data_IF_759043611002
#
_entry.id   IF_759043611002
#
_cell.length_a   1.000
_cell.length_b   1.000
_cell.length_c   1.000
_cell.angle_alpha   90.00
_cell.angle_beta   90.00
_cell.angle_gamma   90.00
#
_symmetry.space_group_name_H-M   'P 1'
#
loop_
_entity.id
_entity.type
_entity.pdbx_description
1 polymer ?
#
# COMPACT_ATOMS: atom_id res chain seq x y z
N UNK A 1 14.56 14.77 -12.06
CA UNK A 1 13.74 15.79 -13.10
C UNK A 1 12.89 16.35 -13.30
N UNK A 2 11.82 16.57 -12.62
CA UNK A 2 11.20 17.62 -12.05
C UNK A 2 11.67 18.76 -11.52
N UNK A 3 12.62 18.86 -10.88
CA UNK A 3 13.48 20.51 -10.30
C UNK A 3 14.03 20.82 -11.52
N UNK A 4 14.58 19.78 -12.82
CA UNK A 4 14.98 20.57 -13.92
C UNK A 4 13.43 20.96 -14.87
N UNK A 5 12.61 20.48 -14.82
CA UNK A 5 11.41 20.88 -15.60
C UNK A 5 10.45 22.17 -15.15
N UNK A 6 10.95 22.32 -13.59
CA UNK A 6 10.52 23.38 -12.57
C UNK A 6 10.81 24.41 -12.61
N UNK A 7 12.82 24.23 -13.00
CA UNK A 7 13.24 25.73 -13.31
C UNK A 7 13.63 25.73 -15.01
N UNK A 8 13.39 24.80 -15.63
CA UNK A 8 13.07 25.36 -17.37
C UNK A 8 11.45 25.97 -17.30
N UNK A 9 10.65 26.09 -16.88
CA UNK A 9 9.37 26.85 -16.93
C UNK A 9 9.35 28.09 -15.96
N UNK A 10 10.88 28.60 -15.51
CA UNK A 10 10.76 29.51 -14.93
C UNK A 10 11.45 30.79 -16.07
N UNK A 11 11.18 31.84 -15.58
CA UNK A 11 11.92 33.22 -16.46
C UNK A 11 13.53 33.02 -15.79
N UNK A 12 14.10 34.49 -16.86
CA UNK A 12 15.70 34.51 -16.61
C UNK A 12 15.56 35.26 -15.12
N UNK A 13 14.29 36.14 -14.56
CA UNK A 13 14.91 37.10 -13.82
C UNK A 13 14.57 35.91 -12.62
N UNK A 14 13.57 35.05 -12.56
CA UNK A 14 13.58 34.12 -11.02
C UNK A 14 14.80 33.23 -11.44
N UNK A 15 14.89 32.96 -11.93
CA UNK A 15 16.40 32.12 -11.87
C UNK A 15 17.19 33.22 -11.56
N UNK A 16 17.40 34.04 -11.81
CA UNK A 16 19.01 34.69 -11.25
C UNK A 16 18.34 35.15 -9.90
N UNK A 17 17.14 35.21 -8.97
CA UNK A 17 16.75 35.38 -7.95
C UNK A 17 17.30 34.34 -6.83
N UNK A 18 16.88 33.07 -7.16
CA UNK A 18 16.93 31.53 -7.03
C UNK A 18 17.97 31.55 -6.69
N UNK A 19 19.63 31.90 -7.90
CA UNK A 19 21.01 31.10 -8.13
C UNK A 19 21.48 32.81 -6.49
N UNK A 20 20.78 34.08 -6.38
CA UNK A 20 21.44 34.91 -5.78
C UNK A 20 20.84 34.13 -4.28
N UNK A 21 19.78 33.59 -4.38
CA UNK A 21 19.37 32.97 -2.64
C UNK A 21 20.32 31.67 -2.78
N UNK A 22 21.19 31.63 -3.57
CA UNK A 22 22.16 30.27 -3.13
C UNK A 22 23.28 30.39 -3.23
N UNK A 23 23.53 31.81 -3.12
CA UNK A 23 24.81 32.63 -3.19
C UNK A 23 25.76 32.21 -4.79
N UNK A 24 25.04 31.65 -5.36
CA UNK A 24 26.50 31.83 -6.46
C UNK A 24 26.70 32.69 -7.60
N UNK A 25 27.85 33.24 -7.43
CA UNK A 25 28.29 34.15 -8.47
C UNK A 25 28.47 34.23 -9.63
N UNK A 26 28.79 35.74 -10.13
CA UNK A 26 28.62 35.99 -11.36
C UNK A 26 27.24 35.78 -12.22
N UNK A 27 26.02 35.67 -12.53
CA UNK A 27 25.06 35.45 -12.98
C UNK A 27 24.74 36.11 -14.05
N UNK A 28 24.71 37.70 -13.53
CA UNK A 28 24.58 38.60 -14.86
C UNK A 28 24.66 38.46 -16.34
N UNK A 29 26.28 37.38 -16.47
CA UNK A 29 26.69 37.13 -17.74
C UNK A 29 26.21 35.30 -18.27
N UNK A 30 25.31 34.83 -17.67
CA UNK A 30 25.01 33.48 -18.00
C UNK A 30 23.95 33.47 -18.94
N UNK A 31 23.48 32.51 -19.54
CA UNK A 31 22.56 31.82 -19.93
C UNK A 31 21.66 31.19 -19.19
N UNK A 32 20.29 31.25 -19.95
CA UNK A 32 19.19 30.72 -19.26
C UNK A 32 19.76 29.12 -18.73
N UNK A 33 20.24 28.38 -19.56
CA UNK A 33 20.11 26.90 -19.40
C UNK A 33 21.79 26.58 -18.41
N UNK A 34 22.89 27.40 -18.58
CA UNK A 34 23.99 27.70 -17.62
C UNK A 34 23.50 28.08 -16.13
N UNK A 35 22.13 29.19 -16.08
CA UNK A 35 21.78 29.64 -14.46
C UNK A 35 21.32 27.85 -13.98
N UNK A 36 20.46 27.34 -14.53
CA UNK A 36 19.46 26.22 -14.24
C UNK A 36 20.71 25.40 -13.63
N UNK A 37 21.71 25.02 -14.86
CA UNK A 37 22.96 23.94 -14.51
C UNK A 37 23.55 24.22 -13.05
N UNK A 38 23.64 25.34 -13.08
CA UNK A 38 24.72 26.14 -11.83
C UNK A 38 23.79 25.88 -10.55
N UNK A 39 22.73 25.95 -10.55
CA UNK A 39 21.75 26.01 -9.34
C UNK A 39 21.87 24.53 -9.23
N UNK A 40 21.44 23.93 -10.46
CA UNK A 40 21.56 22.06 -9.78
C UNK A 40 22.38 21.62 -9.42
N UNK A 41 24.33 22.14 -9.69
CA UNK A 41 25.20 21.70 -9.13
C UNK A 41 25.65 22.13 -7.84
N UNK A 42 24.79 23.96 -7.40
CA UNK A 42 24.77 23.97 -5.93
C UNK A 42 24.22 23.18 -4.89
N UNK A 43 22.84 23.29 -5.60
CA UNK A 43 22.04 22.57 -4.84
C UNK A 43 22.23 21.08 -4.19
N UNK A 44 23.02 20.65 -5.16
CA UNK A 44 23.67 19.04 -5.11
C UNK A 44 24.73 19.07 -3.94
N UNK A 45 26.08 20.34 -4.10
CA UNK A 45 27.14 20.27 -3.34
C UNK A 45 26.20 20.59 -2.06
N UNK A 46 25.40 21.43 -1.62
CA UNK A 46 24.48 21.33 -0.49
C UNK A 46 23.99 20.61 0.30
N UNK A 47 23.10 19.53 -0.70
CA UNK A 47 23.23 18.38 0.03
C UNK A 47 23.86 17.50 -0.09
N UNK A 48 25.11 17.25 -0.51
CA UNK A 48 26.43 16.45 -0.35
C UNK A 48 27.21 17.02 1.03
N UNK A 49 26.95 18.45 1.30
CA UNK A 49 27.74 18.86 2.47
C UNK A 49 26.42 19.11 3.70
N UNK A 50 25.31 18.84 4.16
CA UNK A 50 24.38 18.77 5.05
C UNK A 50 24.59 16.65 5.01
N UNK A 51 24.72 16.32 4.17
CA UNK A 51 25.10 15.06 4.25
C UNK A 51 26.38 14.72 5.53
N UNK A 52 27.37 15.19 4.56
CA UNK A 52 28.97 15.11 5.82
C UNK A 52 28.98 15.81 6.93
N UNK A 53 28.24 16.64 7.02
CA UNK A 53 27.88 17.66 8.40
C UNK A 53 26.86 16.54 9.15
N UNK A 54 26.03 15.90 8.68
CA UNK A 54 25.31 14.91 9.28
C UNK A 54 25.77 13.77 9.79
N UNK A 55 26.62 13.21 9.21
CA UNK A 55 27.54 12.24 9.22
C UNK A 55 28.60 12.40 10.35
N UNK A 56 28.89 13.89 10.07
CA UNK A 56 30.37 14.09 11.09
C UNK A 56 30.29 14.49 12.50
N UNK A 57 29.34 14.82 12.45
CA UNK A 57 28.57 15.40 13.77
C UNK A 57 28.07 13.89 14.77
N UNK A 58 27.76 12.98 13.84
CA UNK A 58 27.08 11.82 14.43
C UNK A 58 28.06 11.33 15.00
N UNK A 59 29.23 10.92 14.42
CA UNK A 59 30.56 10.54 14.40
C UNK A 59 31.18 10.91 15.89
N UNK A 60 30.55 12.59 16.02
CA UNK A 60 31.33 13.04 16.90
C UNK A 60 31.00 12.94 18.62
N UNK A 61 29.36 12.47 18.52
CA UNK A 61 29.10 12.38 19.87
C UNK A 61 29.40 11.32 20.33
N UNK A 62 30.02 11.12 21.54
CA UNK A 62 30.32 9.32 21.92
C UNK A 62 28.90 8.86 22.53
N UNK A 63 28.77 7.67 21.85
CA UNK A 63 27.55 6.69 22.37
C UNK A 63 27.58 6.70 23.80
N UNK A 64 26.45 7.23 24.74
CA UNK A 64 26.21 6.91 25.87
C UNK A 64 26.20 5.63 26.46
N UNK A 65 27.32 5.17 27.44
CA UNK A 65 27.17 3.59 27.61
C UNK A 65 25.87 2.74 27.81
N UNK A 66 24.77 3.88 28.14
CA UNK A 66 23.34 2.91 28.86
C UNK A 66 22.47 2.98 27.76
N UNK A 67 23.17 3.47 26.29
CA UNK A 67 22.26 3.56 25.39
C UNK A 67 21.69 2.39 24.66
N UNK A 68 20.20 2.22 24.45
CA UNK A 68 19.05 1.20 24.29
C UNK A 68 18.91 1.59 22.76
N UNK A 69 19.09 0.55 21.98
CA UNK A 69 18.34 0.43 20.65
C UNK A 69 16.69 0.29 20.91
N UNK A 70 16.17 1.54 19.89
CA UNK A 70 15.02 1.32 20.03
C UNK A 70 14.42 1.38 18.38
N UNK A 71 13.02 0.75 17.54
CA UNK A 71 12.87 0.67 16.74
C UNK A 71 11.12 1.20 16.67
N UNK A 72 10.81 1.70 15.86
CA UNK A 72 9.08 2.35 15.56
C UNK A 72 9.38 3.14 14.34
N UNK A 73 8.06 3.71 13.90
CA UNK A 73 7.23 4.15 12.92
C UNK A 73 7.31 5.50 13.44
N UNK A 74 7.61 6.42 12.61
CA UNK A 74 7.90 7.59 13.40
C UNK A 74 6.80 8.52 12.74
N UNK A 75 5.67 8.77 13.83
CA UNK A 75 4.66 9.97 13.47
C UNK A 75 5.02 11.44 14.00
N UNK A 76 5.02 12.14 13.09
CA UNK A 76 5.34 14.00 13.25
C UNK A 76 4.36 14.62 13.29
N UNK A 77 4.39 15.36 14.37
CA UNK A 77 3.38 16.15 15.18
C UNK A 77 3.82 17.82 14.31
N UNK A 78 2.47 18.39 14.41
CA UNK A 78 2.07 19.95 14.12
C UNK A 78 3.29 20.95 14.29
N UNK A 79 4.05 20.48 15.54
CA UNK A 79 4.90 21.64 16.31
C UNK A 79 6.60 21.03 16.02
N UNK A 80 6.40 20.10 14.89
CA UNK A 80 7.80 19.72 14.32
C UNK A 80 8.67 18.67 14.73
N UNK A 81 8.48 18.20 16.04
CA UNK A 81 8.79 16.81 16.64
C UNK A 81 7.77 15.84 16.50
N UNK A 82 8.41 14.63 17.01
CA UNK A 82 7.37 13.52 16.44
C UNK A 82 8.11 12.25 17.76
N UNK A 83 7.06 11.19 17.06
CA UNK A 83 7.27 9.92 18.10
C UNK A 83 7.58 8.87 17.63
N UNK A 84 8.23 7.76 17.35
CA UNK A 84 8.67 6.50 17.06
C UNK A 84 7.14 5.88 17.87
N UNK A 85 6.02 5.46 17.18
CA UNK A 85 4.81 4.62 17.32
C UNK A 85 5.81 2.76 17.70
N UNK A 86 6.18 2.76 18.56
CA UNK A 86 6.49 1.12 18.77
C UNK A 86 5.73 -0.24 18.71
N UNK A 87 4.10 0.40 18.57
CA UNK A 87 3.10 -1.09 18.96
C UNK A 87 1.75 -0.16 17.95
N UNK A 88 1.77 -1.19 16.54
CA UNK A 88 0.01 -0.98 16.40
C UNK A 88 -0.01 0.44 15.55
N UNK A 89 1.09 1.40 15.31
CA UNK A 89 1.19 2.36 14.70
C UNK A 89 0.35 3.63 15.51
N UNK A 90 -0.15 3.04 16.67
CA UNK A 90 -0.78 4.03 18.17
C UNK A 90 0.15 4.46 18.77
N UNK A 91 -0.63 5.56 19.46
CA UNK A 91 0.50 6.23 20.68
C UNK A 91 0.48 5.24 21.66
N UNK A 92 1.71 4.83 22.54
CA UNK A 92 2.17 4.23 23.92
C UNK A 92 2.87 5.10 24.59
N UNK A 93 3.21 4.67 25.88
CA UNK A 93 3.97 4.77 26.75
C UNK A 93 5.51 4.09 26.75
N UNK A 94 5.49 3.67 25.60
CA UNK A 94 6.87 3.16 25.18
C UNK A 94 7.21 4.37 24.03
N UNK A 95 6.60 4.77 23.51
CA UNK A 95 6.74 5.79 22.39
C UNK A 95 8.49 6.24 22.53
N UNK A 96 9.04 6.69 21.24
CA UNK A 96 10.44 6.95 21.51
C UNK A 96 10.55 8.67 20.71
N UNK A 97 10.87 8.99 21.61
CA UNK A 97 10.78 11.11 21.76
C UNK A 97 11.67 11.24 20.27
N UNK A 98 11.69 11.87 19.22
CA UNK A 98 12.29 12.28 18.23
C UNK A 98 12.42 14.20 18.29
N UNK A 99 13.29 14.53 18.18
CA UNK A 99 13.68 15.78 18.15
C UNK A 99 13.52 16.55 16.23
N UNK A 100 12.64 18.12 16.53
CA UNK A 100 13.12 18.71 15.43
C UNK A 100 14.04 18.70 14.41
N UNK A 101 15.24 19.01 15.29
CA UNK A 101 16.60 19.29 14.95
C UNK A 101 16.75 17.62 13.84
N UNK A 102 16.46 16.69 14.87
CA UNK A 102 16.72 15.41 14.13
C UNK A 102 15.55 14.82 12.55
N UNK A 103 14.96 15.48 12.84
CA UNK A 103 13.33 15.37 11.39
C UNK A 103 13.80 16.21 10.67
N UNK A 104 14.11 17.44 10.72
CA UNK A 104 14.87 18.40 9.89
C UNK A 104 15.91 17.77 9.39
N UNK A 105 17.25 17.40 9.81
CA UNK A 105 18.87 16.57 9.31
C UNK A 105 18.36 15.54 8.82
N UNK A 106 17.92 14.53 8.38
CA UNK A 106 17.97 13.79 8.44
C UNK A 106 16.33 13.21 7.08
N UNK A 107 15.77 14.46 7.14
CA UNK A 107 14.69 14.78 6.11
C UNK A 107 13.70 13.62 6.96
N UNK A 108 13.46 12.88 7.60
CA UNK A 108 12.42 12.10 8.31
C UNK A 108 11.19 12.75 7.82
N UNK A 109 10.11 12.00 7.71
CA UNK A 109 8.60 11.65 7.04
C UNK A 109 7.94 10.58 8.28
N UNK A 110 6.95 11.31 8.62
CA UNK A 110 5.18 10.23 9.56
C UNK A 110 5.51 9.12 8.19
N UNK A 111 5.68 7.91 8.84
CA UNK A 111 5.64 6.24 8.11
C UNK A 111 7.00 6.31 7.75
N UNK A 112 8.38 6.72 8.01
CA UNK A 112 9.49 6.45 8.36
C UNK A 112 9.62 5.14 9.60
N UNK A 113 10.04 4.07 9.01
CA UNK A 113 10.76 2.68 10.40
C UNK A 113 12.35 3.16 10.92
N UNK A 114 12.26 3.88 12.01
CA UNK A 114 13.38 4.13 12.13
C UNK A 114 14.12 3.54 12.97
N UNK A 115 15.33 3.16 13.16
CA UNK A 115 16.50 1.73 14.03
C UNK A 115 17.29 2.85 14.62
N UNK A 116 17.86 3.02 15.93
CA UNK A 116 18.54 3.84 16.02
C UNK A 116 18.44 4.15 17.96
N UNK A 117 19.64 4.91 18.79
CA UNK A 117 20.12 4.32 19.83
C UNK A 117 19.55 5.65 20.58
N UNK A 118 18.82 5.67 21.66
CA UNK A 118 17.78 5.88 22.26
C UNK A 118 18.62 6.00 23.76
N UNK A 119 18.15 6.84 24.92
CA UNK A 119 18.60 7.18 26.46
C UNK A 119 17.75 6.64 26.72
N UNK A 120 17.61 6.00 27.92
CA UNK A 120 16.86 5.80 29.01
C UNK A 120 15.94 6.81 29.44
N UNK A 121 14.87 6.35 29.89
CA UNK A 121 13.86 7.39 30.50
C UNK A 121 14.46 7.69 31.83
N UNK A 122 14.97 9.34 31.65
CA UNK A 122 15.49 9.64 33.66
C UNK A 122 14.42 10.83 33.70
N UNK A 123 13.83 10.81 35.01
CA UNK A 123 12.78 12.09 35.47
C UNK A 123 13.54 13.25 35.12
N UNK A 124 12.80 14.39 34.47
CA UNK A 124 11.13 14.25 34.39
C UNK A 124 11.06 13.17 32.85
N UNK A 125 11.38 12.88 32.61
CA UNK A 125 11.25 12.54 30.94
C UNK A 125 9.79 11.78 30.86
N UNK A 126 9.41 11.60 30.29
CA UNK A 126 8.46 10.75 29.99
C UNK A 126 8.29 9.78 29.03
N UNK A 127 9.37 10.44 27.66
CA UNK A 127 9.75 9.05 26.69
C UNK A 127 10.92 9.36 26.74
N UNK A 128 11.66 7.99 26.35
CA UNK A 128 13.46 7.98 25.80
C UNK A 128 13.26 8.79 24.38
N UNK A 129 14.49 9.86 24.72
CA UNK A 129 14.62 10.45 23.53
C UNK A 129 15.77 9.38 22.30
N UNK A 130 15.34 9.69 21.53
CA UNK A 130 16.06 8.81 20.08
C UNK A 130 17.65 9.81 19.88
N UNK A 131 18.71 9.60 20.21
CA UNK A 131 19.64 9.78 20.52
C UNK A 131 20.55 9.57 18.99
N UNK A 132 20.86 8.56 18.10
CA UNK A 132 21.38 8.54 16.94
C UNK A 132 20.18 7.36 15.85
N UNK A 133 20.24 7.88 14.82
CA UNK A 133 19.81 7.31 13.86
C UNK A 133 20.67 6.39 13.01
N UNK A 134 20.04 5.02 12.86
CA UNK A 134 21.27 3.74 12.61
C UNK A 134 20.60 3.48 11.20
N UNK A 135 19.41 3.60 10.91
CA UNK A 135 19.10 3.17 9.55
C UNK A 135 17.44 3.67 9.50
N UNK A 136 17.03 4.11 8.19
CA UNK A 136 15.69 4.63 7.77
C UNK A 136 15.07 3.63 7.00
N UNK A 137 13.88 3.02 6.96
CA UNK A 137 13.15 1.65 6.62
C UNK A 137 14.20 0.72 5.96
N UNK A 138 14.94 0.07 7.33
CA UNK A 138 16.20 -0.56 6.80
C UNK A 138 17.52 -0.63 5.77
N UNK A 139 17.33 0.63 5.48
CA UNK A 139 18.52 1.29 4.29
C UNK A 139 19.54 2.36 5.57
N UNK A 140 20.71 2.28 5.24
CA UNK A 140 21.59 3.11 5.53
C UNK A 140 20.66 4.71 5.06
N UNK A 141 21.65 5.45 6.15
CA UNK A 141 21.16 6.99 6.06
C UNK A 141 21.11 7.75 4.63
N UNK A 142 22.44 7.08 3.93
CA UNK A 142 22.90 7.97 2.49
C UNK A 142 22.11 7.37 1.62
N UNK A 143 21.33 6.74 1.35
CA UNK A 143 20.07 5.64 0.10
C UNK A 143 18.66 6.50 0.65
N UNK A 144 18.69 6.55 2.14
CA UNK A 144 17.20 7.11 2.64
C UNK A 144 17.23 8.90 2.32
N UNK A 145 18.32 9.18 2.30
CA UNK A 145 18.31 10.62 2.01
C UNK A 145 18.39 11.13 0.54
N UNK A 146 18.25 10.18 -0.53
CA UNK A 146 18.46 10.61 -1.74
C UNK A 146 17.07 10.58 -2.17
N UNK A 147 15.84 9.70 -1.60
CA UNK A 147 14.93 9.56 -2.13
C UNK A 147 13.77 10.77 -2.72
N UNK A 148 13.37 10.06 -3.97
CA UNK A 148 12.44 11.12 -4.11
C UNK A 148 10.52 11.16 -3.64
N UNK A 149 10.47 12.09 -3.51
CA UNK A 149 9.45 11.67 -2.58
C UNK A 149 8.03 11.27 -3.56
N UNK A 150 7.32 10.41 -2.50
CA UNK A 150 5.70 9.62 -3.91
C UNK A 150 5.50 10.47 -5.20
N UNK A 151 5.22 11.42 -4.68
CA UNK A 151 3.75 11.99 -5.21
C UNK A 151 4.83 12.64 -6.62
N UNK A 152 6.41 12.55 -6.80
CA UNK A 152 6.82 12.91 -7.87
C UNK A 152 7.53 11.39 -8.83
N UNK A 153 7.28 10.66 -8.33
CA UNK A 153 7.33 8.83 -8.41
C UNK A 153 6.47 8.94 -10.20
N UNK A 154 6.71 8.12 -11.11
CA UNK A 154 6.07 8.27 -12.42
C UNK A 154 5.38 6.96 -12.24
N UNK A 155 3.89 7.14 -12.47
CA UNK A 155 3.18 5.99 -12.40
C UNK A 155 2.81 4.93 -13.53
N UNK A 156 3.18 3.74 -13.83
CA UNK A 156 2.64 3.18 -15.08
C UNK A 156 1.62 2.23 -14.94
N UNK A 157 1.40 1.55 -15.47
CA UNK A 157 0.40 0.20 -15.37
C UNK A 157 0.90 -1.13 -14.64
N UNK A 158 0.11 -2.13 -14.35
CA UNK A 158 1.17 -2.61 -13.67
C UNK A 158 1.14 -3.98 -14.53
N UNK A 159 2.14 -4.92 -14.64
CA UNK A 159 2.79 -5.48 -16.06
C UNK A 159 3.67 -7.01 -15.02
N UNK A 160 4.06 -6.75 -14.12
CA UNK A 160 4.55 -7.59 -13.53
C UNK A 160 3.20 -8.04 -12.59
N UNK A 161 3.25 -9.68 -12.40
CA UNK A 161 2.20 -10.24 -11.76
C UNK A 161 2.96 -10.84 -9.95
N UNK A 162 1.93 -10.75 -8.83
CA UNK A 162 2.16 -11.13 -8.17
C UNK A 162 1.51 -12.81 -8.13
N UNK A 163 2.09 -13.95 -8.30
CA UNK A 163 1.54 -15.12 -8.69
C UNK A 163 1.10 -15.72 -7.02
N UNK A 164 0.08 -15.99 -6.98
CA UNK A 164 -0.84 -16.84 -5.61
C UNK A 164 -0.57 -17.96 -5.73
N UNK A 165 -0.17 -18.73 -6.91
CA UNK A 165 -0.22 -19.94 -7.12
C UNK A 165 1.08 -20.52 -6.62
N UNK A 166 1.01 -21.34 -5.67
CA UNK A 166 2.25 -21.65 -4.69
C UNK A 166 2.52 -23.26 -6.00
N UNK A 167 2.68 -23.79 -6.68
CA UNK A 167 3.04 -24.88 -7.94
C UNK A 167 2.35 -26.50 -7.12
N UNK A 168 1.66 -26.27 -5.84
CA UNK A 168 1.00 -27.05 -5.11
C UNK A 168 -0.44 -28.01 -5.20
N UNK A 169 -0.73 -28.72 -4.92
CA UNK A 169 -1.99 -29.44 -4.92
C UNK A 169 -2.51 -28.71 -3.51
N UNK A 170 -3.52 -28.01 -3.88
CA UNK A 170 -4.51 -27.52 -3.00
C UNK A 170 -4.75 -25.91 -2.91
N UNK A 171 -4.33 -25.04 -3.58
CA UNK A 171 -3.86 -23.54 -3.52
C UNK A 171 -5.22 -23.54 -4.78
N UNK A 172 -6.53 -23.98 -4.99
CA UNK A 172 -7.25 -23.60 -6.09
C UNK A 172 -7.64 -22.13 -5.93
N UNK A 173 -7.67 -21.34 -4.76
CA UNK A 173 -8.03 -19.83 -4.94
C UNK A 173 -6.86 -19.16 -5.38
N UNK A 174 -5.53 -19.44 -5.03
CA UNK A 174 -4.52 -18.76 -5.89
C UNK A 174 -5.03 -18.98 -7.31
N UNK A 175 -4.40 -20.37 -7.73
CA UNK A 175 -4.33 -20.53 -8.95
C UNK A 175 -6.19 -19.59 -9.95
N UNK A 176 -7.31 -19.80 -9.40
CA UNK A 176 -8.59 -19.06 -9.78
C UNK A 176 -8.33 -17.69 -9.76
N UNK A 177 -7.89 -16.90 -8.79
CA UNK A 177 -7.08 -15.67 -8.66
C UNK A 177 -6.23 -15.13 -9.85
N UNK A 178 -5.34 -15.92 -10.28
CA UNK A 178 -4.19 -16.14 -10.85
C UNK A 178 -4.69 -15.64 -12.21
N UNK A 179 -5.88 -16.87 -12.74
CA UNK A 179 -6.65 -16.50 -14.07
C UNK A 179 -7.83 -15.91 -14.46
N UNK A 180 -8.37 -15.62 -13.50
CA UNK A 180 -9.58 -15.00 -13.58
C UNK A 180 -9.96 -13.64 -13.36
N UNK A 181 -9.03 -13.31 -12.27
CA UNK A 181 -8.47 -12.02 -11.88
C UNK A 181 -6.93 -11.55 -11.15
N UNK A 182 -5.97 -11.55 -12.50
CA UNK A 182 -4.78 -11.43 -12.04
C UNK A 182 -4.36 -10.56 -10.88
N UNK A 183 -3.47 -10.36 -10.16
CA UNK A 183 -2.85 -9.26 -9.13
C UNK A 183 -1.47 -9.44 -9.63
N UNK A 184 -1.30 -7.65 -10.25
CA UNK A 184 -0.04 -7.35 -10.80
C UNK A 184 0.76 -5.88 -9.46
N UNK A 185 1.64 -5.99 -9.40
CA UNK A 185 2.43 -4.80 -8.63
C UNK A 185 2.12 -3.59 -9.20
N UNK A 186 1.53 -2.77 -8.02
CA UNK A 186 0.96 -1.12 -8.40
C UNK A 186 -0.66 -1.76 -8.96
N UNK A 187 -1.23 -2.84 -8.14
CA UNK A 187 -2.95 -3.14 -8.92
C UNK A 187 -3.44 -1.96 -7.44
N UNK A 188 -5.17 -2.16 -7.86
CA UNK A 188 -6.11 -1.16 -7.53
C UNK A 188 -7.09 -2.09 -7.31
N UNK A 189 -6.65 -3.15 -6.71
CA UNK A 189 -8.09 -4.15 -6.46
C UNK A 189 -9.02 -4.62 -5.47
N UNK A 190 -10.14 -4.08 -6.13
CA UNK A 190 -11.29 -4.78 -4.61
C UNK A 190 -11.73 -5.80 -4.99
N UNK A 191 -12.14 -6.59 -3.50
CA UNK A 191 -12.29 -7.93 -3.30
C UNK A 191 -14.07 -7.48 -2.96
N UNK A 192 -14.85 -7.88 -3.41
CA UNK A 192 -16.50 -6.98 -3.58
C UNK A 192 -16.79 -8.58 -2.72
N UNK A 193 -17.68 -8.57 -1.27
CA UNK A 193 -18.08 -9.37 -0.99
C UNK A 193 -19.33 -9.41 0.00
N UNK A 194 -20.02 -10.22 -0.30
CA UNK A 194 -21.61 -10.21 0.47
C UNK A 194 -21.02 -11.07 1.97
N UNK A 195 -21.90 -10.93 2.80
CA UNK A 195 -21.46 -11.29 4.18
C UNK A 195 -20.86 -13.05 4.25
N UNK A 196 -20.57 -13.57 5.27
CA UNK A 196 -20.30 -14.60 5.00
C UNK A 196 -19.62 -15.51 3.61
N UNK A 197 -19.27 -14.30 2.64
CA UNK A 197 -18.76 -15.57 1.47
C UNK A 197 -17.90 -15.86 1.44
N UNK A 198 -16.57 -16.22 2.31
CA UNK A 198 -15.36 -16.35 2.97
C UNK A 198 -14.34 -15.67 2.72
N UNK A 199 -14.75 -13.93 2.65
CA UNK A 199 -13.49 -13.02 2.14
C UNK A 199 -12.42 -13.32 3.01
N UNK A 200 -12.57 -13.64 5.06
CA UNK A 200 -10.94 -13.59 5.49
C UNK A 200 -10.14 -14.81 5.14
N UNK A 201 -11.30 -15.50 4.73
CA UNK A 201 -10.33 -17.18 4.21
C UNK A 201 -8.88 -16.82 2.86
N UNK A 202 -9.94 -16.16 1.87
CA UNK A 202 -9.24 -15.56 0.97
C UNK A 202 -8.37 -14.84 1.07
N UNK A 203 -8.11 -13.55 1.64
CA UNK A 203 -6.95 -12.43 2.29
C UNK A 203 -6.26 -13.32 2.80
N UNK A 204 -6.53 -14.39 3.46
CA UNK A 204 -5.29 -15.08 4.61
C UNK A 204 -4.47 -16.00 3.29
N UNK A 205 -5.35 -16.68 2.26
CA UNK A 205 -4.75 -17.11 0.78
C UNK A 205 -3.85 -16.28 0.47
N UNK A 206 -4.49 -14.99 -0.26
CA UNK A 206 -3.60 -13.64 -1.01
C UNK A 206 -2.90 -13.57 0.08
N UNK A 207 -2.58 -13.30 1.16
CA UNK A 207 -1.17 -12.93 1.99
C UNK A 207 -0.42 -13.97 1.96
N UNK A 208 -0.98 -15.58 2.29
CA UNK A 208 0.26 -16.23 2.36
C UNK A 208 0.95 -16.50 0.97
N UNK A 209 -0.09 -16.43 -0.22
CA UNK A 209 0.78 -16.98 -1.14
C UNK A 209 1.46 -15.65 -1.44
N UNK A 210 1.65 -14.65 -1.42
CA UNK A 210 2.27 -13.60 -1.84
C UNK A 210 3.60 -13.19 -0.61
N UNK A 211 3.53 -13.43 0.30
CA UNK A 211 4.67 -14.27 1.73
C UNK A 211 6.05 -15.25 0.93
N UNK A 212 4.62 -16.08 0.71
CA UNK A 212 5.65 -17.36 0.09
C UNK A 212 6.15 -17.08 -1.24
N UNK A 213 5.47 -16.91 -2.10
CA UNK A 213 6.24 -16.62 -3.64
C UNK A 213 7.02 -15.34 -3.32
N UNK A 214 7.00 -14.20 -3.04
CA UNK A 214 7.38 -12.64 -2.75
C UNK A 214 8.05 -12.62 -2.13
N UNK A 215 8.46 -13.25 -1.37
CA UNK A 215 9.30 -12.68 0.27
C UNK A 215 9.94 -11.49 -0.30
N UNK A 216 10.41 -10.45 -0.78
CA UNK A 216 11.28 -9.25 -1.31
C UNK A 216 9.61 -8.27 -0.93
N UNK A 217 8.65 -8.75 -1.25
CA UNK A 217 7.25 -7.64 -1.39
C UNK A 217 7.49 -7.41 0.07
N UNK A 218 6.74 -6.17 0.70
CA UNK A 218 6.54 -5.96 2.43
C UNK A 218 4.97 -5.93 1.88
N UNK A 219 4.83 -6.73 2.83
CA UNK A 219 2.79 -7.02 3.43
C UNK A 219 2.58 -6.70 4.48
N UNK A 220 1.53 -5.29 4.64
CA UNK A 220 0.85 -4.70 5.33
C UNK A 220 -0.61 -5.30 5.01
N UNK A 221 -1.62 -5.96 5.97
CA UNK A 221 -2.96 -6.34 6.50
C UNK A 221 -3.27 -5.08 7.58
N UNK A 222 -4.05 -4.26 6.84
CA UNK A 222 -4.83 -3.19 7.69
C UNK A 222 -6.51 -3.77 7.72
N UNK A 223 -6.54 -3.99 9.08
CA UNK A 223 -7.83 -4.21 9.81
C UNK A 223 -8.42 -3.22 10.42
N UNK A 224 -10.08 -2.55 9.67
CA UNK A 224 -11.00 -1.35 10.53
C UNK A 224 -11.73 -1.70 10.59
N UNK A 225 -12.14 -1.10 11.64
CA UNK A 225 -13.61 -1.73 12.55
C UNK A 225 -13.58 -3.33 12.63
N UNK A 226 -12.69 -4.19 12.58
CA UNK A 226 -12.55 -5.68 13.06
C UNK A 226 -12.81 -6.19 14.08
N UNK A 227 -13.20 -7.30 14.35
CA UNK A 227 -13.47 -7.95 15.78
C UNK A 227 -12.04 -8.50 16.19
N UNK A 228 -11.81 -7.85 17.58
CA UNK A 228 -10.70 -8.56 17.95
C UNK A 228 -10.36 -10.06 18.02
N UNK A 229 -11.02 -11.31 18.30
CA UNK A 229 -10.55 -12.46 17.66
C UNK A 229 -10.58 -12.28 16.32
N UNK A 230 -10.80 -11.77 15.22
CA UNK A 230 -10.56 -11.64 14.03
C UNK A 230 -9.18 -11.38 13.43
N UNK A 231 -9.10 -10.01 14.55
CA UNK A 231 -7.31 -9.77 14.50
C UNK A 231 -6.25 -10.67 15.01
N UNK A 232 -6.99 -11.47 15.81
CA UNK A 232 -5.41 -12.43 16.84
C UNK A 232 -5.52 -13.72 15.81
N UNK A 233 -6.49 -14.27 14.93
CA UNK A 233 -6.35 -15.02 14.07
C UNK A 233 -5.46 -14.88 12.36
N UNK A 234 -6.11 -13.18 12.55
CA UNK A 234 -5.23 -12.97 11.17
C UNK A 234 -3.47 -12.91 11.78
N UNK A 235 -3.18 -12.28 12.37
CA UNK A 235 -2.18 -12.10 13.45
C UNK A 235 -1.41 -13.28 13.36
N UNK A 236 -1.96 -14.68 14.07
CA UNK A 236 -1.52 -16.00 14.37
C UNK A 236 -1.40 -16.81 12.21
N UNK A 237 -1.99 -16.16 11.69
CA UNK A 237 -2.13 -17.07 10.04
C UNK A 237 -1.27 -16.34 9.32
N UNK A 238 -0.69 -15.00 9.53
CA UNK A 238 -0.10 -14.17 8.58
C UNK A 238 1.29 -14.05 8.39
N UNK A 239 2.47 -14.40 7.73
CA UNK A 239 3.58 -13.17 8.02
C UNK A 239 3.95 -12.66 7.72
N UNK A 240 3.36 -11.59 8.13
CA UNK A 240 3.39 -10.11 7.88
C UNK A 240 3.33 -8.72 9.04
N UNK A 241 3.25 -7.62 8.12
CA UNK A 241 2.81 -6.51 9.38
C UNK A 241 1.53 -6.60 9.19
N UNK A 242 0.66 -6.75 10.48
CA UNK A 242 -0.69 -7.02 10.97
C UNK A 242 -1.58 -5.39 11.59
N UNK A 243 -1.56 -4.50 10.99
CA UNK A 243 -1.93 -3.21 11.57
C UNK A 243 -3.83 -3.34 11.82
N UNK A 244 -4.07 -2.71 13.05
CA UNK A 244 -5.71 -3.22 13.63
C UNK A 244 -5.95 -1.75 13.76
N UNK A 245 -7.43 -1.33 13.93
CA UNK A 245 -8.09 -0.67 14.72
C UNK A 245 -9.42 -1.59 15.02
N UNK A 246 -9.80 -2.11 16.33
CA UNK A 246 -11.11 -2.76 16.37
C UNK A 246 -12.21 -2.11 16.71
N UNK A 247 -13.36 -2.80 16.61
CA UNK A 247 -14.72 -2.23 16.51
C UNK A 247 -14.96 -1.05 18.06
N UNK A 248 -14.26 -1.16 19.10
CA UNK A 248 -14.11 -1.19 20.24
C UNK A 248 -13.72 0.52 20.24
N UNK A 249 -12.75 1.16 19.53
CA UNK A 249 -12.53 2.01 19.44
C UNK A 249 -13.06 3.23 18.44
N UNK A 250 -12.87 4.77 19.03
CA UNK A 250 -12.95 5.42 18.16
C UNK A 250 -12.87 5.87 16.78
N UNK A 251 -13.59 6.00 15.86
CA UNK A 251 -13.94 6.54 14.45
C UNK A 251 -12.04 6.88 13.95
N UNK A 252 -11.49 8.56 14.87
CA UNK A 252 -10.53 9.24 14.83
C UNK A 252 -9.27 8.12 14.97
N UNK A 253 -9.51 6.86 15.19
CA UNK A 253 -8.12 6.14 15.58
C UNK A 253 -8.25 5.31 14.04
N UNK A 254 -9.48 4.62 13.34
CA UNK A 254 -9.33 3.84 12.51
C UNK A 254 -8.83 5.19 11.30
N UNK A 255 -9.24 6.05 11.54
CA UNK A 255 -8.91 7.15 10.39
C UNK A 255 -7.10 7.17 10.51
N UNK A 256 -6.54 7.38 11.52
CA UNK A 256 -5.69 7.76 12.01
C UNK A 256 -4.42 6.95 11.46
N UNK A 257 -4.62 5.33 11.89
CA UNK A 257 -3.91 4.60 11.85
C UNK A 257 -3.85 4.30 10.19
N UNK A 258 -5.28 4.06 9.77
CA UNK A 258 -5.30 4.13 7.66
C UNK A 258 -4.03 5.14 7.39
N UNK A 259 -4.16 6.40 8.09
CA UNK A 259 -3.19 7.80 6.88
C UNK A 259 -1.82 7.00 7.53
N UNK A 260 -1.55 6.23 8.82
CA UNK A 260 0.12 6.09 9.37
C UNK A 260 0.62 4.96 8.10
N UNK A 261 -0.62 3.63 7.51
CA UNK A 261 -0.03 2.94 7.06
C UNK A 261 0.12 3.33 5.61
N UNK A 262 -0.44 3.85 5.21
CA UNK A 262 -0.56 4.53 3.29
C UNK A 262 0.87 5.47 3.31
N UNK A 263 1.31 6.57 4.97
CA UNK A 263 2.31 7.22 4.50
C UNK A 263 3.12 6.12 5.10
N UNK A 264 3.29 4.90 5.56
CA UNK A 264 4.71 3.87 5.74
C UNK A 264 4.71 3.45 4.69
N UNK A 265 3.87 2.86 3.71
CA UNK A 265 3.77 2.15 2.63
C UNK A 265 3.95 2.84 1.27
N UNK A 266 3.99 4.61 1.58
CA UNK A 266 4.62 5.39 0.16
C UNK A 266 6.26 5.66 0.69
N UNK A 267 6.82 5.64 2.22
CA UNK A 267 8.27 6.10 2.40
C UNK A 267 8.99 4.65 2.15
N UNK A 268 8.46 3.29 2.12
CA UNK A 268 8.87 2.06 1.36
C UNK A 268 9.10 2.15 -0.25
N UNK A 269 7.61 2.63 -0.84
CA UNK A 269 8.24 2.82 -2.19
C UNK A 269 9.06 3.90 -2.75
N UNK A 270 9.06 5.15 -1.93
CA UNK A 270 10.13 5.82 -2.28
C UNK A 270 11.35 5.19 -2.07
N UNK A 271 11.86 4.08 -1.68
CA UNK A 271 12.89 3.33 -1.72
C UNK A 271 13.17 2.40 -2.50
N UNK A 272 12.14 2.49 -3.35
CA UNK A 272 12.12 1.01 -4.54
C UNK A 272 11.56 -0.39 -3.60
N UNK A 273 10.89 -0.35 -3.05
CA UNK A 273 10.07 -1.29 -2.54
C UNK A 273 9.11 -1.84 -2.89
N UNK A 274 8.74 -3.13 -3.61
CA UNK A 274 7.50 -3.81 -3.50
C UNK A 274 6.44 -3.80 -2.50
N UNK A 275 5.30 -2.82 -2.08
CA UNK A 275 4.53 -3.38 -1.10
C UNK A 275 2.90 -3.27 -1.13
N UNK A 276 2.51 -4.08 -0.77
CA UNK A 276 1.18 -5.15 -0.56
C UNK A 276 0.09 -4.61 0.66
N UNK A 277 -0.46 -3.71 0.51
CA UNK A 277 -1.68 -3.54 1.30
C UNK A 277 -2.89 -4.30 1.03
N UNK A 278 -3.35 -4.75 2.12
CA UNK A 278 -4.87 -6.02 1.77
C UNK A 278 -5.61 -5.20 3.23
N UNK A 279 -6.46 -4.47 2.56
CA UNK A 279 -7.22 -3.35 3.75
C UNK A 279 -8.64 -4.14 3.78
N UNK A 280 -8.99 -4.91 5.16
CA UNK A 280 -10.21 -5.38 5.32
C UNK A 280 -10.92 -4.42 6.22
N UNK A 281 -12.20 -3.51 6.19
CA UNK A 281 -12.28 -3.21 4.68
C UNK A 281 -12.69 -1.52 4.40
N UNK A 282 -12.69 -1.09 3.12
CA UNK A 282 -12.46 0.38 2.81
C UNK A 282 -14.01 0.74 2.88
N UNK A 283 -14.65 -0.27 3.48
CA UNK A 283 -17.03 0.25 3.60
C UNK A 283 -16.88 0.40 5.14
N UNK A 284 -15.89 -0.04 5.69
CA UNK A 284 -15.78 0.82 7.48
C UNK A 284 -14.71 1.75 7.46
N UNK A 285 -13.83 1.71 6.47
CA UNK A 285 -12.95 3.47 7.11
C UNK A 285 -13.87 4.01 6.17
N UNK A 286 -14.48 4.27 5.49
CA UNK A 286 -15.32 5.14 4.35
C UNK A 286 -16.04 5.72 5.64
N UNK A 287 -16.92 4.58 5.94
CA UNK A 287 -17.74 4.98 7.33
C UNK A 287 -17.52 5.61 8.69
N UNK A 288 -16.05 4.93 9.10
CA UNK A 288 -15.14 5.51 10.34
C UNK A 288 -14.95 7.42 9.44
N UNK A 289 -14.82 7.40 8.36
CA UNK A 289 -14.47 8.86 8.14
C UNK A 289 -15.49 9.79 8.10
N UNK A 290 -17.31 9.18 7.45
CA UNK A 290 -17.98 9.59 7.31
C UNK A 290 -18.78 10.42 9.11
N UNK A 291 -17.94 9.60 10.24
CA UNK A 291 -18.38 10.44 11.02
C UNK A 291 -17.04 11.47 11.76
N UNK A 292 -16.18 11.46 11.17
CA UNK A 292 -15.09 12.11 11.56
C UNK A 292 -14.92 13.59 10.83
N UNK A 293 -15.45 13.36 9.45
CA UNK A 293 -15.87 14.75 8.51
C UNK A 293 -17.22 15.63 9.60
N UNK A 294 -16.25 16.91 9.18
CA UNK A 294 -17.34 17.79 9.60
C UNK A 294 -18.24 18.23 8.44
N UNK A 295 -19.39 18.33 8.78
CA UNK A 295 -20.56 18.16 8.00
C UNK A 295 -20.74 19.62 7.11
N UNK A 296 -20.88 18.89 5.60
CA UNK A 296 -20.62 19.94 4.24
C UNK A 296 -22.28 20.68 4.20
N UNK A 297 -23.15 19.82 5.05
CA UNK A 297 -24.62 20.20 4.86
C UNK A 297 -25.14 19.54 3.69
N UNK A 298 -24.54 18.90 2.37
CA UNK A 298 -24.66 17.92 2.03
C UNK A 298 -24.56 16.30 1.78
N UNK A 299 -25.25 15.83 1.43
CA UNK A 299 -25.67 14.26 1.82
C UNK A 299 -26.16 13.45 0.75
N UNK A 300 -25.24 12.78 0.47
CA UNK A 300 -25.27 11.24 -0.60
C UNK A 300 -26.42 10.64 -0.04
N UNK A 301 -26.72 9.95 -1.12
CA UNK A 301 -28.11 8.35 -0.73
C UNK A 301 -26.91 7.62 0.57
N UNK A 302 -28.09 7.49 1.34
CA UNK A 302 -27.29 6.61 2.81
C UNK A 302 -26.91 7.14 3.60
N UNK A 303 -26.91 8.86 3.74
CA UNK A 303 -26.16 9.61 4.94
C UNK A 303 -24.73 9.55 4.81
N UNK A 304 -24.28 9.24 3.38
CA UNK A 304 -23.04 9.89 3.35
C UNK A 304 -22.36 11.39 2.75
N UNK A 305 -21.65 11.89 3.51
CA UNK A 305 -21.30 13.15 3.05
C UNK A 305 -20.28 12.97 2.38
N UNK A 306 -20.08 13.94 1.35
CA UNK A 306 -18.96 13.54 0.30
C UNK A 306 -17.50 13.89 0.71
N UNK A 307 -17.47 15.02 1.67
CA UNK A 307 -16.06 14.72 2.25
C UNK A 307 -15.62 13.53 2.54
N UNK A 308 -16.29 12.89 3.31
CA UNK A 308 -15.88 11.61 3.98
C UNK A 308 -15.49 10.33 3.00
N UNK A 309 -15.44 10.50 1.80
CA UNK A 309 -14.78 9.94 0.80
C UNK A 309 -13.31 10.22 0.58
N UNK A 310 -12.77 11.58 0.66
CA UNK A 310 -11.66 12.39 0.13
C UNK A 310 -10.36 11.71 0.42
N UNK A 311 -10.42 11.24 1.91
CA UNK A 311 -9.12 10.51 2.26
C UNK A 311 -9.53 8.93 1.82
N UNK A 312 -10.58 8.37 1.90
CA UNK A 312 -10.25 6.88 1.34
C UNK A 312 -10.13 6.55 -0.07
N UNK A 313 -10.43 7.62 -0.88
CA UNK A 313 -10.33 7.88 -2.09
C UNK A 313 -8.99 8.12 -2.58
N UNK A 314 -8.25 9.20 -1.75
CA UNK A 314 -6.64 9.26 -1.49
C UNK A 314 -5.95 7.69 -1.45
N UNK A 315 -6.74 7.03 -0.66
CA UNK A 315 -5.82 6.02 0.21
C UNK A 315 -5.98 4.69 -0.51
N UNK A 316 -6.81 4.52 -1.51
CA UNK A 316 -7.51 3.51 -2.34
C UNK A 316 -6.30 3.90 -3.50
N UNK A 317 -6.80 5.27 -4.39
CA UNK A 317 -5.70 5.85 -5.54
C UNK A 317 -4.54 5.81 -5.51
N UNK A 318 -3.56 6.03 -4.01
CA UNK A 318 -2.24 5.87 -4.27
C UNK A 318 -1.48 4.32 -4.74
N UNK A 319 -2.39 3.35 -4.77
CA UNK A 319 -1.79 1.90 -5.80
C UNK A 319 -1.74 1.96 -6.85
N UNK A 320 -0.03 2.31 -7.00
CA UNK A 320 0.56 2.69 -8.61
C UNK A 320 1.48 1.82 -8.90
N UNK A 321 2.28 1.08 -10.00
CA UNK A 321 3.47 0.46 -10.14
C UNK A 321 3.96 2.03 -10.69
N UNK A 322 5.36 1.79 -10.44
CA UNK A 322 6.59 3.42 -10.65
C UNK A 322 7.54 2.78 -11.24
N UNK A 323 7.68 3.45 -12.24
CA UNK A 323 8.88 3.35 -13.32
C UNK A 323 10.00 3.54 -13.15
N UNK A 324 10.65 4.11 -12.07
CA UNK A 324 11.51 4.42 -11.26
C UNK A 324 12.24 2.62 -10.54
N UNK A 325 10.98 2.19 -9.86
CA UNK A 325 11.46 0.85 -9.44
C UNK A 325 10.39 1.10 -8.08
N UNK A 326 9.74 -0.02 -7.71
CA UNK A 326 8.81 -0.39 -6.38
C UNK A 326 7.78 0.27 -6.88
N UNK A 327 6.80 -0.46 -6.31
CA UNK A 327 5.14 -0.26 -6.12
C UNK A 327 4.55 -0.23 -5.31
N UNK A 328 3.51 0.26 -5.22
CA UNK A 328 2.31 0.10 -4.43
C UNK A 328 1.23 -0.45 -4.68
N UNK A 329 0.49 -1.46 -4.40
CA UNK A 329 -0.10 -2.97 -4.68
C UNK A 329 -1.87 -2.40 -3.37
N UNK A 330 -3.05 -2.34 -3.99
CA UNK A 330 -3.87 -1.95 -2.47
C UNK A 330 -4.70 -2.95 -2.90
N UNK A 331 -5.06 -3.81 -2.10
CA UNK A 331 -6.72 -4.78 -2.27
C UNK A 331 -7.07 -4.67 -0.93
N UNK A 332 -8.33 -3.93 -1.59
CA UNK A 332 -9.28 -3.26 -0.83
C UNK A 332 -10.53 -4.43 -0.66
N UNK A 333 -11.30 -4.87 0.77
CA UNK A 333 -12.58 -5.65 0.27
C UNK A 333 -13.44 -4.60 0.56
N UNK A 334 -14.88 -4.48 -0.08
CA UNK A 334 -16.15 -3.89 -0.01
C UNK A 334 -16.98 -4.73 0.03
N UNK A 335 -17.95 -4.31 0.87
CA UNK A 335 -19.36 -5.06 1.74
C UNK A 335 -20.40 -4.48 0.73
N UNK A 336 -21.11 -5.78 0.05
CA UNK A 336 -22.33 -5.55 -0.96
C UNK A 336 -23.10 -6.19 0.08
N UNK A 337 -24.39 -6.14 -0.11
CA UNK A 337 -25.24 -6.68 0.30
C UNK A 337 -25.97 -7.05 1.78
N UNK A 338 -25.51 -5.70 2.47
CA UNK A 338 -25.79 -5.84 3.56
C UNK A 338 -26.50 -5.57 4.36
N UNK A 339 -28.02 -5.00 3.33
CA UNK A 339 -28.94 -4.58 3.72
C UNK A 339 -28.63 -2.45 4.05
N UNK A 340 -27.86 -1.90 3.92
CA UNK A 340 -26.94 -1.25 4.16
C UNK A 340 -27.47 0.40 2.65
N UNK A 341 -27.87 1.46 2.70
CA UNK A 341 -28.05 1.90 1.49
C UNK A 341 -26.56 2.56 1.30
N UNK A 342 -26.13 2.99 2.25
CA UNK A 342 -24.73 3.87 3.06
C UNK A 342 -23.29 2.66 1.94
N UNK A 343 -23.20 1.42 2.35
CA UNK A 343 -22.40 0.63 1.44
C UNK A 343 -22.36 0.39 0.51
N UNK A 344 -23.79 0.24 -0.07
CA UNK A 344 -24.18 0.25 -1.81
C UNK A 344 -23.51 1.51 -2.32
N UNK A 345 -24.08 2.66 -2.16
CA UNK A 345 -23.35 3.81 -2.14
C UNK A 345 -21.66 3.92 -2.41
N UNK A 346 -21.29 3.77 -1.10
CA UNK A 346 -19.38 3.51 -1.06
C UNK A 346 -19.07 2.71 -2.34
N UNK A 347 -19.14 1.12 -2.52
CA UNK A 347 -19.22 0.28 -3.19
C UNK A 347 -18.97 1.03 -4.44
N UNK A 348 -20.18 1.85 -4.63
CA UNK A 348 -20.40 2.35 -6.49
C UNK A 348 -19.08 3.76 -6.22
N UNK A 349 -18.78 4.14 -5.89
CA UNK A 349 -17.77 5.66 -5.52
C UNK A 349 -16.44 4.84 -5.35
N UNK A 350 -15.83 3.83 -5.02
CA UNK A 350 -15.15 3.19 -5.48
C UNK A 350 -14.95 2.37 -6.31
N UNK A 351 -15.79 1.60 -6.64
CA UNK A 351 -15.97 0.70 -8.22
C UNK A 351 -15.18 0.99 -9.54
N UNK A 352 -15.15 2.91 -9.45
CA UNK A 352 -14.79 3.61 -11.20
C UNK A 352 -13.25 4.06 -10.30
N UNK A 353 -12.48 3.91 -9.60
CA UNK A 353 -11.18 3.91 -9.01
C UNK A 353 -10.08 2.62 -8.90
N UNK A 354 -10.97 1.37 -9.18
CA UNK A 354 -10.18 -0.02 -9.13
C UNK A 354 -9.46 -0.04 -10.72
N UNK A 355 -8.69 -0.51 -10.69
CA UNK A 355 -8.62 -1.72 -11.92
C UNK A 355 -8.43 -3.62 -11.89
N UNK A 356 -9.01 -3.92 -10.68
CA UNK A 356 -9.45 -5.33 -10.44
C UNK A 356 -10.26 -5.54 -9.79
N UNK A 357 -11.48 -5.91 -10.03
CA UNK A 357 -12.49 -6.34 -9.20
C UNK A 357 -12.21 -8.12 -9.34
N UNK A 358 -12.43 -8.37 -7.77
CA UNK A 358 -12.63 -9.75 -7.46
C UNK A 358 -14.84 -10.06 -6.57
N UNK A 359 -14.96 -10.59 -7.46
CA UNK A 359 -16.31 -10.33 -7.18
C UNK A 359 -16.81 -11.78 -6.03
N UNK A 360 -17.25 -11.88 -4.98
CA UNK A 360 -17.57 -13.00 -4.53
C UNK A 360 -19.57 -13.09 -4.65
N UNK A 361 -19.78 -14.34 -4.86
CA UNK A 361 -20.99 -14.42 -5.39
C UNK A 361 -21.75 -15.53 -4.03
N UNK A 362 -22.87 -15.17 -3.73
CA UNK A 362 -23.66 -15.41 -2.32
C UNK A 362 -24.24 -16.37 -2.83
N UNK A 363 -24.58 -17.11 -4.46
CA UNK A 363 -25.27 -18.53 -4.88
C UNK A 363 -24.07 -19.36 -4.32
N UNK A 364 -22.97 -19.16 -4.56
CA UNK A 364 -21.73 -20.14 -4.59
C UNK A 364 -21.74 -20.56 -2.65
N UNK A 365 -21.72 -19.38 -2.17
CA UNK A 365 -21.55 -19.42 -0.64
C UNK A 365 -22.75 -20.71 0.07
N UNK A 366 -24.01 -20.09 -0.43
CA UNK A 366 -24.88 -20.92 -0.24
C UNK A 366 -24.71 -22.78 -0.38
N UNK A 367 -24.39 -22.49 -1.73
CA UNK A 367 -24.54 -23.90 -1.89
C UNK A 367 -23.17 -24.55 -1.35
N UNK A 368 -21.95 -23.82 -0.17
CA UNK A 368 -20.82 -24.28 -0.01
C UNK A 368 -19.81 -24.44 -1.14
N UNK A 369 -20.35 -23.77 -2.27
CA UNK A 369 -18.94 -23.97 -3.15
C UNK A 369 -17.86 -23.03 -3.00
N UNK A 370 -16.53 -23.12 -2.67
CA UNK A 370 -15.07 -22.37 -2.54
C UNK A 370 -14.22 -22.24 -2.78
N UNK A 371 -13.81 -21.27 -3.71
CA UNK A 371 -13.59 -19.93 -3.59
C UNK A 371 -15.14 -19.61 -4.53
N UNK A 372 -15.83 -18.46 -3.60
CA UNK A 372 -17.32 -18.20 -3.82
C UNK A 372 -16.81 -17.52 -5.14
N UNK A 373 -15.96 -17.52 -6.05
CA UNK A 373 -15.72 -16.56 -7.03
C UNK A 373 -16.84 -16.41 -8.16
N UNK A 374 -17.63 -15.30 -8.61
CA UNK A 374 -18.22 -14.82 -9.31
C UNK A 374 -16.89 -14.45 -10.88
N UNK A 375 -17.12 -16.05 -11.77
CA UNK A 375 -16.35 -15.62 -12.71
C UNK A 375 -16.34 -14.55 -13.95
N UNK A 376 -18.00 -14.21 -13.81
CA UNK A 376 -18.14 -13.17 -14.69
C UNK A 376 -17.83 -11.63 -14.45
N UNK A 377 -18.46 -12.04 -13.25
CA UNK A 377 -18.07 -10.01 -12.72
C UNK A 377 -16.75 -10.15 -12.12
N UNK A 378 -15.79 -11.04 -11.96
CA UNK A 378 -14.43 -10.25 -11.92
C UNK A 378 -13.57 -10.67 -12.81
N UNK A 379 -12.33 -9.64 -12.62
CA UNK A 379 -11.44 -9.43 -13.66
C UNK A 379 -10.46 -8.52 -13.68
N UNK A 380 -9.35 -8.27 -14.49
CA UNK A 380 -8.58 -7.36 -14.35
C UNK A 380 -8.40 -6.39 -15.44
N UNK A 381 -8.12 -5.16 -15.56
CA UNK A 381 -7.91 -3.99 -16.72
C UNK A 381 -6.66 -4.66 -16.86
N UNK A 382 -5.94 -4.79 -18.61
CA UNK A 382 -5.05 -5.24 -19.14
C UNK A 382 -4.61 -6.15 -18.63
N UNK A 383 -5.33 -7.80 -18.60
CA UNK A 383 -5.32 -8.71 -17.76
C UNK A 383 -3.93 -9.26 -19.00
N UNK A 384 -3.90 -8.91 -20.20
CA UNK A 384 -3.55 -9.27 -20.89
C UNK A 384 -1.68 -9.44 -21.00
N UNK A 385 -1.66 -7.98 -20.54
CA UNK A 385 -0.02 -7.43 -20.00
C UNK A 385 0.70 -8.61 -18.99
N UNK A 386 -0.22 -9.68 -18.50
CA UNK A 386 0.12 -10.43 -16.85
C UNK A 386 -0.41 -11.79 -17.30
N UNK A 387 -0.66 -12.29 -18.17
CA UNK A 387 -1.01 -13.74 -18.35
C UNK A 387 -0.46 -14.20 -20.13
N UNK A 388 0.25 -15.29 -20.13
CA UNK A 388 0.88 -16.07 -20.89
C UNK A 388 -0.92 -16.47 -22.00
N UNK A 389 -0.34 -16.96 -22.96
CA UNK A 389 -1.31 -17.00 -24.12
C UNK A 389 -2.31 -18.06 -23.31
N UNK A 390 -1.56 -18.80 -23.21
CA UNK A 390 -2.38 -20.46 -22.60
C UNK A 390 -3.35 -19.96 -21.13
N UNK A 391 -2.55 -18.99 -20.40
CA UNK A 391 -3.99 -18.80 -19.51
C UNK A 391 -5.01 -17.48 -20.08
N UNK A 392 -5.00 -16.55 -21.06
CA UNK A 392 -5.73 -16.15 -21.39
C UNK A 392 -6.74 -16.51 -22.28
N UNK A 393 -6.32 -18.11 -23.27
CA UNK A 393 -7.01 -18.80 -23.59
C UNK A 393 -8.16 -19.99 -23.14
N UNK A 394 -7.69 -20.37 -21.72
CA UNK A 394 -8.37 -21.03 -20.65
C UNK A 394 -9.41 -19.93 -20.02
N UNK A 395 -8.72 -18.98 -19.80
CA UNK A 395 -9.98 -17.84 -18.81
C UNK A 395 -10.92 -17.38 -20.10
N UNK A 396 -10.89 -16.99 -21.42
CA UNK A 396 -11.83 -16.78 -22.18
C UNK A 396 -12.96 -17.93 -22.75
N UNK A 397 -12.38 -19.28 -22.41
CA UNK A 397 -13.19 -20.55 -22.42
C UNK A 397 -13.68 -21.10 -21.49
N UNK A 398 -13.30 -20.53 -20.06
CA UNK A 398 -14.03 -20.63 -18.75
C UNK A 398 -15.05 -19.49 -18.81
N UNK A 399 -14.78 -18.10 -19.25
CA UNK A 399 -15.81 -17.21 -19.22
C UNK A 399 -16.92 -17.30 -20.14
N UNK A 400 -16.75 -18.06 -21.49
CA UNK A 400 -17.46 -18.30 -22.39
C UNK A 400 -18.35 -19.12 -21.81
N UNK A 401 -18.25 -20.35 -21.31
CA UNK A 401 -18.85 -21.03 -20.60
C UNK A 401 -20.10 -20.82 -19.40
N UNK A 402 -19.40 -19.82 -18.62
CA UNK A 402 -20.00 -19.38 -17.59
C UNK A 402 -20.92 -18.35 -17.96
N UNK A 403 -21.03 -17.47 -19.27
CA UNK A 403 -22.16 -16.91 -19.16
C UNK A 403 -23.01 -17.88 -20.39
N UNK A 404 -22.84 -19.21 -20.82
CA UNK A 404 -23.80 -20.16 -21.00
C UNK A 404 -24.73 -20.88 -20.20
N UNK A 405 -24.24 -21.05 -18.80
CA UNK A 405 -24.35 -22.16 -17.79
C UNK A 405 -24.35 -21.81 -16.03
N UNK A 406 -24.64 -22.12 -15.03
CA UNK A 406 -24.28 -21.51 -14.46
C UNK A 406 -23.29 -21.42 -13.56
N UNK A 407 -22.73 -20.21 -13.13
CA UNK A 407 -22.04 -20.14 -12.37
C UNK A 407 -21.33 -21.02 -11.42
N UNK A 408 -22.21 -21.82 -10.92
CA UNK A 408 -22.09 -22.91 -9.85
C UNK A 408 -21.71 -24.13 -10.55
N UNK A 409 -21.73 -24.19 -11.40
CA UNK A 409 -21.77 -25.60 -12.34
C UNK A 409 -20.04 -25.61 -13.08
N UNK A 410 -19.53 -24.76 -13.67
CA UNK A 410 -18.17 -24.03 -13.59
C UNK A 410 -17.76 -24.00 -12.37
N UNK A 411 -17.78 -23.49 -11.80
CA UNK A 411 -16.83 -23.33 -10.51
C UNK A 411 -16.80 -25.00 -10.18
N UNK A 412 -17.69 -25.43 -10.21
CA UNK A 412 -17.91 -26.94 -9.04
C UNK A 412 -16.87 -27.73 -10.48
N UNK A 413 -16.99 -27.65 -11.41
CA UNK A 413 -15.63 -28.41 -12.40
C UNK A 413 -14.45 -28.04 -12.73
N UNK A 414 -14.03 -26.75 -12.35
CA UNK A 414 -13.47 -26.25 -12.58
C UNK A 414 -12.32 -26.62 -11.30
N UNK A 415 -13.12 -26.54 -10.08
CA UNK A 415 -12.61 -27.15 -8.91
C UNK A 415 -11.63 -28.50 -9.06
N UNK A 416 -12.56 -29.30 -9.65
CA UNK A 416 -12.59 -30.87 -9.84
C UNK A 416 -11.40 -30.76 -10.78
N UNK A 417 -10.95 -30.00 -11.63
CA UNK A 417 -10.44 -30.17 -12.83
C UNK A 417 -8.57 -29.61 -11.69
N UNK A 418 -8.93 -28.36 -10.92
CA UNK A 418 -7.58 -27.96 -10.51
C UNK A 418 -7.02 -28.76 -9.48
N UNK A 419 -8.05 -29.39 -8.95
CA UNK A 419 -7.87 -30.78 -7.83
C UNK A 419 -6.95 -31.97 -8.68
N UNK A 420 -7.43 -32.18 -9.73
CA UNK A 420 -6.60 -33.42 -10.44
C UNK A 420 -5.31 -33.37 -10.93
N UNK A 421 -5.33 -31.86 -11.86
CA UNK A 421 -4.25 -31.76 -11.85
C UNK A 421 -2.71 -31.61 -11.23
N UNK A 422 -1.53 -32.20 -11.83
CA UNK A 422 -0.33 -32.54 -11.48
C UNK A 422 0.86 -31.04 -11.59
N UNK A 423 0.01 -30.13 -12.48
CA UNK A 423 0.51 -28.68 -12.82
C UNK A 423 -0.46 -27.82 -13.45
N UNK A 424 0.30 -26.73 -13.04
CA UNK A 424 -0.37 -25.40 -13.90
C UNK A 424 -0.62 -25.79 -14.99
N UNK A 425 0.05 -26.01 -15.74
CA UNK A 425 0.26 -26.25 -17.17
C UNK A 425 -1.22 -27.39 -17.56
N UNK A 426 -0.93 -28.49 -17.18
CA UNK A 426 -1.66 -29.45 -17.03
C UNK A 426 -3.51 -29.19 -16.76
N UNK A 427 -3.22 -28.42 -15.78
CA UNK A 427 -4.52 -27.41 -15.22
C UNK A 427 -5.59 -26.62 -16.44
N UNK A 428 -4.54 -25.97 -17.58
CA UNK A 428 -4.58 -25.21 -18.46
C UNK A 428 -5.38 -25.98 -19.62
N UNK A 429 -3.97 -26.73 -19.87
CA UNK A 429 -4.49 -27.78 -20.92
C UNK A 429 -5.51 -28.24 -21.15
N UNK A 430 -6.01 -28.96 -19.76
CA UNK A 430 -7.30 -29.49 -19.55
C UNK A 430 -8.47 -28.86 -19.50
N UNK A 431 -8.47 -27.83 -18.95
CA UNK A 431 -9.38 -26.68 -19.40
C UNK A 431 -9.63 -26.45 -20.94
N UNK A 432 -8.39 -26.13 -22.15
CA UNK A 432 -8.91 -26.19 -23.09
C UNK A 432 -9.10 -27.32 -23.65
N UNK A 433 -9.04 -28.06 -23.43
CA UNK A 433 -9.43 -29.27 -23.80
C UNK A 433 -10.75 -29.57 -23.72
N UNK A 434 -11.15 -29.48 -22.25
CA UNK A 434 -12.50 -29.52 -21.86
C UNK A 434 -13.44 -28.97 -22.89
N UNK A 435 -13.37 -27.58 -22.87
CA UNK A 435 -14.19 -26.12 -23.08
C UNK A 435 -14.16 -26.09 -24.68
N UNK A 436 -13.21 -26.31 -25.10
CA UNK A 436 -12.56 -26.08 -26.41
C UNK A 436 -13.28 -26.77 -27.25
N UNK A 437 -14.05 -28.02 -27.26
CA UNK A 437 -14.39 -28.85 -27.55
C UNK A 437 -15.80 -28.44 -28.15
N UNK A 438 -16.62 -27.38 -26.89
CA UNK A 438 -17.83 -27.22 -27.07
C UNK A 438 -17.84 -25.54 -27.86
#
# INVERSE_FOLDING_TARGET
>A
MQDGIALERKTKEELKQIAQGLEIERISVLKKDEIIEKIREKRKLLEEKKLSDAQSQQKKRERPADAVEGKGILDVMNDGFGFLRVSNYSSSRSDIYVSPVQIQRFNLKTGDEIIGDCRPIQDPDKYAPLLFVKSINGDPLEIALKRKPFEYLTPIYPTERLNLDNGGQGNAPGKLIDLLSPIGKGQRGMIVAPPKAGKTTLIKTIANSITKNHPEVKLIVLLIDERPEEVTDMKESIDGDVVFSTFDQMPENHCKISEMVLERAMRLVEQKKDVVILLDSITRLARANNLTVTPTGRTLSGGLDPDALYKPKKFFGAARNIREGGSLTILATALVETGSRMDDVIFEEFKGTGNMELKLDRTLQERRIFPAIDIIKSGTRREEAMLSNLEREAAWHIRREAAKTSNAEVMSLLLKIINKADSTRDMLDTIIKYYGKN
#
